data_IF_631442369752
#
_entry.id   IF_631442369752
#
_cell.length_a   1.000
_cell.length_b   1.000
_cell.length_c   1.000
_cell.angle_alpha   90.00
_cell.angle_beta   90.00
_cell.angle_gamma   90.00
#
_symmetry.space_group_name_H-M   'P 1'
#
loop_
_entity.id
_entity.type
_entity.pdbx_description
1 polymer ?
#
# COMPACT_ATOMS: atom_id res chain seq x y z
N UNK A 1 8.06 22.07 -21.35
CA UNK A 1 7.38 21.02 -20.77
C UNK A 1 8.10 20.53 -20.37
N UNK A 2 8.54 20.20 -19.70
CA UNK A 2 9.41 18.95 -19.19
C UNK A 2 8.51 17.69 -19.56
N UNK A 3 9.39 16.73 -20.58
CA UNK A 3 8.58 15.63 -20.53
C UNK A 3 8.01 14.84 -19.00
N UNK A 4 7.28 14.31 -18.13
CA UNK A 4 6.61 13.45 -17.43
C UNK A 4 6.72 12.10 -17.71
N UNK A 5 7.79 11.83 -16.82
CA UNK A 5 7.65 10.04 -16.82
C UNK A 5 6.69 9.85 -16.94
N UNK A 6 6.14 8.83 -18.33
CA UNK A 6 4.88 7.92 -17.83
C UNK A 6 4.51 7.21 -17.06
N UNK A 7 5.95 6.14 -16.36
CA UNK A 7 5.78 5.70 -15.34
C UNK A 7 6.84 6.01 -14.40
N UNK A 8 6.90 5.98 -13.49
CA UNK A 8 7.98 5.74 -12.46
C UNK A 8 8.10 4.94 -11.22
N UNK A 9 8.86 4.70 -10.96
CA UNK A 9 8.69 4.08 -9.27
C UNK A 9 9.83 4.89 -8.58
N UNK A 10 9.41 5.36 -7.13
CA UNK A 10 9.82 5.81 -6.47
C UNK A 10 11.16 5.72 -5.80
N UNK A 11 12.10 6.21 -5.08
CA UNK A 11 13.46 5.99 -4.45
C UNK A 11 13.32 4.77 -4.02
N UNK A 12 14.52 4.09 -3.15
CA UNK A 12 14.59 2.71 -3.10
C UNK A 12 14.46 3.19 -1.30
N UNK A 13 14.03 2.38 -0.69
CA UNK A 13 13.66 2.27 0.65
C UNK A 13 14.43 1.12 1.52
N UNK A 14 15.14 1.70 2.90
CA UNK A 14 15.78 0.63 3.39
C UNK A 14 14.64 -0.46 3.95
N UNK A 15 15.60 -2.05 3.77
CA UNK A 15 14.79 -2.76 4.32
C UNK A 15 14.36 -2.86 5.75
N UNK A 16 13.27 -2.16 6.42
CA UNK A 16 13.31 -1.80 7.74
C UNK A 16 11.48 -1.52 8.09
N UNK A 17 10.87 -1.76 9.11
CA UNK A 17 9.57 -0.24 9.71
C UNK A 17 9.78 0.73 9.10
N UNK A 18 10.86 1.53 9.60
CA UNK A 18 10.59 2.97 8.91
C UNK A 18 10.24 3.15 7.39
N UNK A 19 11.50 2.29 6.40
CA UNK A 19 11.29 2.13 5.30
C UNK A 19 10.02 1.84 4.64
N UNK A 20 8.83 1.06 4.93
CA UNK A 20 7.77 1.19 4.88
C UNK A 20 6.66 2.23 5.32
N UNK A 21 6.77 2.87 6.10
CA UNK A 21 5.94 3.72 6.70
C UNK A 21 6.09 4.57 5.81
N UNK A 22 7.05 4.52 5.30
CA UNK A 22 7.29 6.24 3.67
C UNK A 22 6.61 5.74 2.27
N UNK A 23 6.32 5.01 2.52
CA UNK A 23 5.49 3.82 1.12
C UNK A 23 4.53 4.97 0.85
N UNK A 24 3.36 5.40 1.97
CA UNK A 24 2.10 5.34 2.22
C UNK A 24 2.37 7.25 1.48
N UNK A 25 2.99 8.33 2.38
CA UNK A 25 3.46 9.61 2.50
C UNK A 25 3.86 9.36 0.75
N UNK A 26 5.22 9.11 0.60
CA UNK A 26 5.80 9.29 -0.67
C UNK A 26 4.68 8.61 -1.78
N UNK A 27 4.48 8.38 -2.07
CA UNK A 27 2.54 7.90 -3.26
C UNK A 27 1.87 8.89 -3.06
N UNK A 28 1.46 9.26 -1.90
CA UNK A 28 0.35 10.76 -1.37
C UNK A 28 1.12 12.15 -2.38
N UNK A 29 2.73 12.19 -2.10
CA UNK A 29 3.16 13.71 -2.54
C UNK A 29 3.33 13.26 -3.76
N UNK A 30 3.73 12.09 -4.44
CA UNK A 30 3.49 12.04 -5.75
C UNK A 30 2.47 12.24 -6.65
N UNK A 31 1.25 11.78 -6.15
CA UNK A 31 0.16 11.94 -6.88
C UNK A 31 -0.39 13.08 -6.64
N UNK A 32 -0.27 14.16 -5.66
CA UNK A 32 -0.41 15.53 -5.67
C UNK A 32 0.17 16.79 -6.51
N UNK A 33 1.47 16.28 -6.63
CA UNK A 33 2.33 16.60 -8.04
C UNK A 33 2.01 16.28 -9.25
N UNK A 34 1.35 15.48 -9.80
CA UNK A 34 0.90 14.90 -10.81
C UNK A 34 1.55 13.47 -11.46
N UNK A 35 1.90 13.01 -10.56
CA UNK A 35 2.79 11.25 -10.98
C UNK A 35 1.54 10.61 -10.64
N UNK A 36 0.49 10.04 -10.85
CA UNK A 36 -0.23 9.43 -10.62
C UNK A 36 -0.24 7.86 -11.18
N UNK A 37 1.12 7.71 -12.12
CA UNK A 37 1.44 6.17 -12.74
C UNK A 37 2.44 6.00 -11.75
N UNK A 38 2.65 5.88 -10.31
CA UNK A 38 3.84 5.52 -9.43
C UNK A 38 3.80 4.02 -8.91
N UNK A 39 4.61 3.84 -8.82
CA UNK A 39 5.20 2.60 -8.17
C UNK A 39 6.05 3.02 -6.61
N UNK A 40 5.34 2.72 -5.37
CA UNK A 40 5.90 3.55 -4.40
C UNK A 40 7.53 2.52 -4.10
N UNK A 41 7.92 1.83 -4.33
CA UNK A 41 9.25 1.34 -4.04
C UNK A 41 9.01 -0.33 -4.99
N UNK A 42 9.75 -1.23 -4.08
CA UNK A 42 9.95 -2.84 -4.43
C UNK A 42 9.22 -3.17 -3.04
N UNK A 43 8.69 -4.34 -3.34
CA UNK A 43 8.50 -4.88 -2.08
C UNK A 43 9.58 -5.36 -1.54
N UNK A 44 9.84 -5.41 -0.15
CA UNK A 44 10.98 -5.85 0.56
C UNK A 44 12.27 -4.44 0.57
N UNK A 45 11.59 -3.57 0.03
CA UNK A 45 12.59 -2.00 -0.24
C UNK A 45 13.53 -2.43 -1.32
N UNK A 46 14.22 -1.13 -1.92
CA UNK A 46 14.60 -1.21 -3.36
C UNK A 46 16.05 -1.84 -2.60
N UNK A 47 16.43 -1.62 -1.66
CA UNK A 47 17.95 -1.87 -1.04
C UNK A 47 18.68 -3.50 -1.37
N UNK A 48 18.59 -4.05 -2.82
CA UNK A 48 18.41 -5.75 -2.98
C UNK A 48 19.90 -5.94 -2.23
N UNK A 49 21.10 -5.12 -1.43
CA UNK A 49 21.64 -5.44 -0.50
C UNK A 49 21.82 -6.06 0.54
N UNK A 50 20.37 -5.86 1.72
CA UNK A 50 19.76 -6.14 2.32
C UNK A 50 19.45 -7.60 2.42
N UNK A 51 19.38 -7.97 1.09
CA UNK A 51 19.28 -9.99 0.96
C UNK A 51 20.35 -10.29 0.44
N UNK A 52 21.66 -9.92 0.58
CA UNK A 52 22.97 -10.42 0.21
C UNK A 52 23.85 -10.50 1.77
N UNK A 53 24.45 -11.76 1.31
CA UNK A 53 25.79 -11.54 2.49
C UNK A 53 26.68 -10.23 1.72
N UNK A 54 27.54 -10.05 2.63
CA UNK A 54 29.08 -9.18 2.33
C UNK A 54 29.87 -9.86 1.24
N UNK A 55 29.69 -11.33 0.70
CA UNK A 55 30.50 -12.04 -0.10
C UNK A 55 29.61 -12.05 -1.41
N UNK A 56 28.15 -11.59 -1.85
CA UNK A 56 27.45 -11.22 -2.69
C UNK A 56 26.43 -12.47 -2.66
N UNK A 57 26.45 -13.92 -1.53
CA UNK A 57 25.46 -14.58 -1.66
C UNK A 57 24.30 -13.78 -0.76
N UNK A 58 23.16 -15.07 -1.41
CA UNK A 58 21.65 -14.82 -0.67
C UNK A 58 22.51 -14.97 0.76
N UNK A 59 21.41 -14.00 1.70
CA UNK A 59 21.15 -14.43 2.78
C UNK A 59 20.36 -15.42 2.95
N UNK A 60 20.45 -16.06 4.60
CA UNK A 60 19.90 -16.96 5.08
C UNK A 60 18.27 -16.89 5.31
N UNK A 61 16.75 -16.94 4.53
CA UNK A 61 15.95 -17.14 4.60
C UNK A 61 15.31 -16.48 5.82
N UNK A 62 15.92 -17.36 7.13
CA UNK A 62 15.95 -17.32 8.54
C UNK A 62 16.09 -16.01 9.12
N UNK A 63 17.21 -15.17 8.48
CA UNK A 63 17.43 -13.97 9.11
C UNK A 63 16.91 -12.89 8.56
N UNK A 64 15.26 -13.08 7.82
CA UNK A 64 14.54 -12.17 7.27
C UNK A 64 13.48 -12.13 7.92
N UNK A 65 13.29 -10.59 8.21
CA UNK A 65 11.52 -10.62 8.83
C UNK A 65 10.79 -10.67 7.85
N UNK A 66 10.24 -12.17 7.55
CA UNK A 66 8.81 -12.22 7.06
C UNK A 66 8.09 -10.97 6.67
N UNK A 67 7.75 -10.98 8.32
CA UNK A 67 6.52 -10.28 8.44
C UNK A 67 6.70 -8.96 7.63
N UNK A 68 7.60 -8.20 7.80
CA UNK A 68 7.88 -6.85 6.83
C UNK A 68 7.96 -7.01 5.57
N UNK A 69 8.54 -7.92 4.85
CA UNK A 69 7.97 -8.71 3.84
C UNK A 69 5.98 -8.50 3.21
N UNK A 70 5.44 -9.06 4.03
CA UNK A 70 4.34 -9.54 4.04
C UNK A 70 3.32 -7.98 3.85
N UNK A 71 3.78 -7.47 4.84
CA UNK A 71 3.04 -6.01 5.39
C UNK A 71 3.62 -4.96 4.29
N UNK A 72 5.03 -5.41 3.94
CA UNK A 72 5.06 -4.21 2.45
C UNK A 72 4.63 -4.63 1.28
N UNK A 73 3.83 -5.79 1.22
CA UNK A 73 3.67 -6.53 0.33
C UNK A 73 2.16 -6.52 0.01
N UNK A 74 1.37 -6.33 1.13
CA UNK A 74 0.19 -5.89 1.75
C UNK A 74 -0.08 -4.17 1.43
N UNK A 75 0.73 -3.16 1.64
CA UNK A 75 0.60 -2.05 1.22
C UNK A 75 0.74 -1.63 -0.67
N UNK A 76 1.80 -2.61 -1.17
CA UNK A 76 1.53 -2.11 -2.56
C UNK A 76 0.35 -3.06 -3.50
N UNK A 77 -0.34 -3.79 -2.49
CA UNK A 77 -1.39 -4.63 -3.08
C UNK A 77 -2.31 -3.52 -3.84
N UNK A 78 -3.23 -2.29 -2.94
CA UNK A 78 -3.96 -1.94 -3.64
C UNK A 78 -3.48 -0.33 -3.96
N UNK A 79 -1.94 -0.40 -4.40
CA UNK A 79 -1.75 0.45 -5.21
C UNK A 79 -1.34 0.41 -6.67
N UNK A 80 -1.13 1.64 -7.57
CA UNK A 80 -1.25 1.62 -9.01
C UNK A 80 -0.49 0.38 -9.89
N UNK A 81 0.94 0.11 -9.29
CA UNK A 81 1.47 -1.13 -9.40
C UNK A 81 2.60 -1.72 -8.04
N UNK A 82 3.03 -3.04 -8.35
CA UNK A 82 3.23 -3.47 -7.31
C UNK A 82 4.58 -3.92 -8.38
N UNK A 83 5.77 -4.63 -7.28
CA UNK A 83 7.17 -4.62 -8.15
C UNK A 83 7.54 -5.45 -6.69
N UNK A 84 7.93 -6.78 -6.94
CA UNK A 84 8.81 -7.11 -6.03
C UNK A 84 10.53 -6.84 -5.94
N UNK A 85 11.07 -6.80 -4.85
CA UNK A 85 12.73 -6.25 -4.98
C UNK A 85 13.64 -8.06 -5.58
N UNK A 86 13.00 -9.52 -4.94
CA UNK A 86 13.34 -10.74 -4.66
C UNK A 86 12.63 -11.57 -5.14
N UNK A 87 12.88 -12.68 -6.16
CA UNK A 87 11.39 -13.47 -6.13
C UNK A 87 11.19 -13.73 -4.34
N UNK A 88 10.30 -14.03 -4.02
CA UNK A 88 9.63 -14.20 -3.00
C UNK A 88 9.38 -15.34 -2.70
N UNK A 89 9.73 -16.35 -3.34
CA UNK A 89 9.91 -18.12 -3.16
C UNK A 89 11.31 -17.88 -3.01
N UNK A 90 12.60 -17.14 -2.73
CA UNK A 90 13.91 -17.16 -2.32
C UNK A 90 13.94 -17.64 -0.75
N UNK A 91 13.05 -16.16 -0.45
CA UNK A 91 13.67 -15.17 0.74
C UNK A 91 12.44 -16.10 1.85
N UNK A 92 10.74 -16.41 1.39
CA UNK A 92 9.77 -16.67 2.08
C UNK A 92 9.57 -17.57 2.35
N UNK A 93 9.14 -18.42 3.81
CA UNK A 93 8.83 -19.51 3.69
C UNK A 93 7.15 -19.92 2.90
N UNK A 94 7.12 -21.43 2.89
CA UNK A 94 5.89 -21.69 2.25
C UNK A 94 4.20 -20.59 3.01
N UNK A 95 4.04 -20.04 4.01
CA UNK A 95 2.93 -19.62 4.43
C UNK A 95 3.01 -18.12 3.92
N UNK A 96 4.51 -17.52 4.41
CA UNK A 96 4.47 -16.33 4.23
C UNK A 96 4.52 -16.12 2.45
N UNK A 97 4.99 -17.20 1.61
CA UNK A 97 4.99 -17.13 0.23
C UNK A 97 3.27 -16.57 -0.08
N UNK A 98 2.72 -18.19 0.57
CA UNK A 98 0.97 -17.91 -0.35
C UNK A 98 0.16 -16.60 0.17
N UNK A 99 0.61 -16.09 1.21
CA UNK A 99 -0.10 -14.63 1.79
C UNK A 99 0.16 -13.65 1.03
N UNK A 100 1.88 -13.60 0.31
CA UNK A 100 2.01 -12.83 -0.56
C UNK A 100 1.34 -12.75 -2.00
N UNK A 101 0.66 -14.30 -2.34
CA UNK A 101 0.58 -14.52 -3.31
C UNK A 101 -1.32 -14.15 -3.39
N UNK A 102 -1.92 -14.64 -1.99
CA UNK A 102 -2.80 -14.13 -1.87
C UNK A 102 -3.17 -12.22 -2.21
N UNK A 103 -2.38 -11.55 -2.03
CA UNK A 103 -2.06 -10.02 -2.34
C UNK A 103 -1.85 -9.72 -3.65
N UNK A 104 -0.81 -10.59 -4.54
CA UNK A 104 -0.50 -10.26 -5.41
C UNK A 104 -1.81 -10.65 -6.26
N UNK A 105 -2.78 -11.19 -6.05
CA UNK A 105 -4.19 -12.02 -6.85
C UNK A 105 -5.10 -10.71 -6.24
N UNK A 106 -4.82 -9.90 -5.29
CA UNK A 106 -6.05 -9.20 -4.44
C UNK A 106 -5.80 -7.87 -5.91
N UNK A 107 -4.21 -7.59 -5.92
CA UNK A 107 -4.00 -6.60 -7.06
C UNK A 107 -4.11 -6.78 -8.41
N UNK A 108 -4.62 -8.42 -9.20
CA UNK A 108 -4.77 -8.62 -10.21
C UNK A 108 -6.18 -7.99 -10.05
N UNK A 109 -7.41 -8.54 -9.23
CA UNK A 109 -8.56 -8.10 -8.81
C UNK A 109 -9.26 -6.89 -9.17
N UNK A 110 -8.13 -6.34 -8.05
CA UNK A 110 -8.51 -4.25 -8.28
C UNK A 110 -7.70 -4.10 -9.83
N UNK A 111 -6.93 -4.95 -10.43
CA UNK A 111 -6.90 -4.29 -11.84
C UNK A 111 -7.41 -3.27 -12.86
N UNK A 112 -8.69 -4.11 -13.24
CA UNK A 112 -9.85 -3.10 -13.76
C UNK A 112 -10.07 -1.95 -13.12
N UNK A 113 -10.35 -1.56 -11.95
CA UNK A 113 -10.75 -0.35 -10.95
C UNK A 113 -9.55 0.28 -11.21
N UNK A 114 -8.25 0.27 -10.99
CA UNK A 114 -6.85 0.72 -11.06
C UNK A 114 -6.84 1.65 -12.31
N UNK A 115 -7.00 0.33 -13.65
CA UNK A 115 -7.18 1.26 -14.97
C UNK A 115 -8.20 2.14 -15.27
N UNK A 116 -9.48 1.66 -14.30
CA UNK A 116 -10.45 2.96 -14.32
C UNK A 116 -9.84 4.55 -14.32
N UNK A 117 -9.67 4.34 -12.98
CA UNK A 117 -8.65 5.34 -12.49
C UNK A 117 -7.42 5.98 -12.94
N UNK A 118 -6.63 4.82 -14.01
CA UNK A 118 -5.16 5.57 -14.11
C UNK A 118 -6.04 6.57 -15.69
N UNK A 119 -6.98 5.65 -16.33
CA UNK A 119 -7.60 6.41 -17.67
C UNK A 119 -7.93 7.82 -17.06
N UNK A 120 -9.02 7.71 -15.98
CA UNK A 120 -9.27 9.09 -15.29
C UNK A 120 -8.38 10.17 -14.72
N UNK A 121 -7.34 9.78 -14.48
CA UNK A 121 -5.97 10.29 -13.78
C UNK A 121 -5.31 11.39 -15.59
N UNK A 122 -5.28 9.98 -16.87
CA UNK A 122 -5.14 10.82 -17.51
C UNK A 122 -5.89 12.05 -18.30
N UNK A 123 -7.23 12.52 -17.99
CA UNK A 123 -8.48 13.03 -18.59
C UNK A 123 -7.96 14.50 -17.70
N UNK A 124 -8.19 14.33 -16.57
CA UNK A 124 -8.24 14.98 -15.17
C UNK A 124 -7.34 15.57 -14.23
N UNK A 125 -6.32 14.49 -14.19
CA UNK A 125 -4.92 15.04 -13.69
C UNK A 125 -5.40 14.59 -11.97
N UNK A 126 -6.91 13.76 -11.53
CA UNK A 126 -6.84 13.51 -10.40
C UNK A 126 -6.07 11.83 -10.34
N UNK A 127 -5.49 12.07 -8.57
CA UNK A 127 -4.70 10.92 -8.33
C UNK A 127 -5.18 10.08 -8.82
N UNK A 128 -4.57 8.60 -8.28
CA UNK A 128 -5.16 7.25 -8.42
C UNK A 128 -4.87 6.98 -6.86
N UNK A 129 -4.05 7.58 -6.00
CA UNK A 129 -3.98 7.03 -4.73
C UNK A 129 -3.88 8.83 -3.54
N UNK A 130 -4.90 9.28 -3.11
CA UNK A 130 -5.68 10.10 -2.64
C UNK A 130 -5.37 10.21 -1.08
N UNK A 131 -4.77 11.57 -0.61
CA UNK A 131 -4.93 12.05 0.90
C UNK A 131 -5.85 12.13 1.37
N UNK A 132 -6.69 11.40 2.60
CA UNK A 132 -7.41 11.44 2.81
C UNK A 132 -8.36 13.04 2.90
N UNK A 133 -7.03 13.70 3.49
CA UNK A 133 -7.85 15.23 3.65
C UNK A 133 -8.65 15.93 2.00
N UNK A 134 -7.79 15.43 1.22
CA UNK A 134 -8.19 15.65 -0.12
C UNK A 134 -9.39 15.21 -0.53
N UNK A 135 -9.90 14.06 0.18
CA UNK A 135 -11.02 12.89 -0.76
C UNK A 135 -12.40 14.06 0.60
N UNK A 136 -11.96 14.05 1.97
CA UNK A 136 -12.52 14.15 2.87
C UNK A 136 -11.65 15.24 3.83
N UNK A 137 -11.79 16.88 3.25
CA UNK A 137 -11.37 18.09 3.33
C UNK A 137 -12.07 18.55 4.65
N UNK A 138 -11.67 19.06 5.36
CA UNK A 138 -12.19 19.16 7.14
C UNK A 138 -12.58 18.71 8.15
N UNK A 139 -12.51 17.25 7.88
CA UNK A 139 -12.97 15.84 8.48
C UNK A 139 -11.16 15.93 9.75
N UNK A 140 -10.18 16.19 9.99
CA UNK A 140 -9.12 15.88 10.54
C UNK A 140 -8.15 14.99 10.08
N UNK A 141 -8.54 14.76 8.95
CA UNK A 141 -7.32 13.78 8.36
C UNK A 141 -5.69 14.45 8.09
N UNK A 142 -5.83 15.90 8.17
CA UNK A 142 -4.12 16.49 7.71
C UNK A 142 -3.29 15.65 8.16
N UNK A 143 -3.23 15.14 9.18
CA UNK A 143 -1.53 14.16 9.47
C UNK A 143 -1.87 12.78 9.16
N UNK A 144 -2.92 12.55 8.48
CA UNK A 144 -3.10 10.78 8.47
C UNK A 144 -1.64 10.42 7.14
N UNK A 145 -1.23 9.68 7.48
CA UNK A 145 0.38 8.87 6.86
C UNK A 145 -0.01 7.28 6.90
N UNK A 146 -0.63 6.59 7.01
CA UNK A 146 -0.47 5.14 6.94
C UNK A 146 -1.90 4.63 6.67
N UNK A 147 -3.16 5.41 6.33
CA UNK A 147 -4.00 4.97 5.64
C UNK A 147 -4.46 5.78 4.41
N UNK A 148 -5.10 5.65 3.37
CA UNK A 148 -4.94 6.61 1.94
C UNK A 148 -6.60 6.22 1.39
N UNK A 149 -7.06 7.06 0.11
CA UNK A 149 -7.91 6.40 -0.70
C UNK A 149 -7.30 6.26 -1.86
N UNK A 150 -7.89 4.54 -2.34
CA UNK A 150 -7.49 4.37 -3.90
C UNK A 150 -9.22 4.62 -4.85
N UNK A 151 -8.27 5.93 -5.33
CA UNK A 151 -9.89 7.20 -5.82
C UNK A 151 -10.70 6.72 -5.15
N UNK A 152 -12.07 7.42 -5.67
CA UNK A 152 -13.08 7.87 -4.64
C UNK A 152 -13.57 7.15 -3.89
N UNK A 153 -13.58 5.57 -4.03
CA UNK A 153 -14.46 4.40 -3.51
C UNK A 153 -13.66 3.50 -2.30
N UNK A 154 -12.35 3.33 -2.38
CA UNK A 154 -11.93 2.82 -1.38
C UNK A 154 -10.65 2.79 -0.48
N UNK A 155 -11.44 3.05 0.74
CA UNK A 155 -10.21 3.39 1.68
C UNK A 155 -9.23 2.21 2.28
N UNK A 156 -7.99 2.26 2.07
CA UNK A 156 -7.08 1.28 2.43
C UNK A 156 -6.24 1.85 3.46
N UNK A 157 -5.77 1.07 4.68
CA UNK A 157 -5.56 0.71 6.29
C UNK A 157 -4.33 -0.53 6.29
N UNK A 158 -3.38 -0.47 5.64
CA UNK A 158 -2.17 -1.00 5.90
C UNK A 158 -1.92 -1.12 7.04
N UNK A 159 -0.89 -2.15 7.94
CA UNK A 159 -0.37 -2.13 9.01
C UNK A 159 0.91 -2.06 8.57
N UNK A 160 1.76 -0.79 9.17
CA UNK A 160 2.83 0.00 9.03
C UNK A 160 4.11 -0.13 10.25
N UNK A 161 3.56 -1.20 11.21
CA UNK A 161 4.44 -1.67 12.40
C UNK A 161 4.16 -2.91 12.87
N UNK A 162 5.30 -3.73 13.52
CA UNK A 162 5.16 -4.85 13.81
C UNK A 162 3.85 -5.28 14.64
N UNK A 163 2.97 -4.65 14.48
CA UNK A 163 1.75 -4.96 15.37
C UNK A 163 1.23 -5.81 14.26
N UNK A 164 -0.13 -6.31 15.12
CA UNK A 164 -1.40 -7.30 14.31
C UNK A 164 -2.57 -6.64 14.49
N UNK A 165 -2.40 -5.40 14.63
CA UNK A 165 -3.82 -4.67 15.11
C UNK A 165 -3.33 -3.33 14.77
N UNK A 166 -4.48 -2.14 13.93
CA UNK A 166 -4.56 -0.99 14.19
C UNK A 166 -5.95 -0.12 14.57
N UNK A 167 -5.52 1.50 14.48
CA UNK A 167 -6.69 2.47 14.47
C UNK A 167 -7.18 2.71 13.07
N UNK A 168 -8.06 2.97 12.29
CA UNK A 168 -8.68 3.26 11.42
C UNK A 168 -9.48 4.28 11.63
N UNK A 169 -9.37 5.69 11.14
CA UNK A 169 -10.07 6.94 11.06
C UNK A 169 -11.55 6.70 10.04
N UNK A 170 -12.87 6.52 10.24
CA UNK A 170 -13.03 6.29 8.88
C UNK A 170 -13.97 8.04 8.63
N UNK A 171 -13.90 7.95 8.23
CA UNK A 171 -14.15 9.48 7.19
C UNK A 171 -15.83 9.10 7.23
N UNK A 172 -16.86 10.23 7.27
CA UNK A 172 -18.28 10.46 7.47
C UNK A 172 -18.95 9.34 6.55
N UNK A 173 -20.00 9.07 6.46
CA UNK A 173 -20.83 8.01 5.53
C UNK A 173 -20.52 6.61 5.81
N UNK A 174 -20.91 5.67 5.30
CA UNK A 174 -21.50 4.12 5.16
C UNK A 174 -20.21 3.37 4.33
N UNK A 175 -19.34 2.82 5.76
CA UNK A 175 -18.21 1.96 4.70
C UNK A 175 -18.25 0.60 5.23
N UNK A 176 -17.83 -0.63 3.99
CA UNK A 176 -18.16 -1.74 4.06
C UNK A 176 -16.69 -2.10 4.47
N UNK A 177 -16.38 -2.97 5.40
CA UNK A 177 -14.71 -3.76 5.32
C UNK A 177 -14.53 -4.58 4.56
N UNK A 178 -13.58 -5.16 4.62
CA UNK A 178 -12.59 -6.68 3.83
C UNK A 178 -13.54 -7.96 4.23
N UNK A 179 -13.87 -7.97 5.10
CA UNK A 179 -14.73 -8.70 6.08
C UNK A 179 -16.06 -8.40 5.70
N UNK A 180 -16.72 -7.79 4.67
CA UNK A 180 -18.20 -7.07 4.74
C UNK A 180 -19.29 -6.68 5.68
N UNK A 181 -18.54 -6.34 7.09
CA UNK A 181 -18.97 -5.30 8.15
C UNK A 181 -19.38 -4.02 7.33
N UNK A 182 -20.41 -3.47 7.81
CA UNK A 182 -20.37 -2.46 7.71
C UNK A 182 -20.38 -1.31 9.21
N UNK A 183 -19.98 -0.31 8.78
CA UNK A 183 -19.22 0.48 9.61
C UNK A 183 -19.57 1.62 9.60
N UNK A 184 -20.34 2.55 10.65
CA UNK A 184 -20.82 4.46 10.51
C UNK A 184 -19.58 4.76 10.26
N UNK A 185 -19.52 5.72 9.49
CA UNK A 185 -18.33 6.46 9.40
C UNK A 185 -17.87 7.89 10.49
N UNK A 186 -17.56 8.86 10.55
CA UNK A 186 -17.18 9.64 11.53
C UNK A 186 -17.00 9.70 13.15
N UNK A 187 -16.02 8.35 13.03
CA UNK A 187 -15.63 7.73 14.27
C UNK A 187 -14.25 7.11 13.63
N UNK A 188 -13.01 6.76 14.72
CA UNK A 188 -11.94 6.18 15.03
C UNK A 188 -12.16 4.91 15.34
N UNK A 189 -12.20 3.49 14.58
CA UNK A 189 -12.05 2.22 15.20
C UNK A 189 -10.90 1.14 15.44
N UNK A 190 -10.51 0.44 16.53
CA UNK A 190 -9.56 0.00 16.37
C UNK A 190 -10.36 -2.06 16.00
N UNK A 191 -9.34 -2.24 14.86
CA UNK A 191 -9.74 -3.38 14.14
C UNK A 191 -8.34 -4.62 14.91
N UNK A 192 -8.37 -5.85 14.42
CA UNK A 192 -7.32 -6.79 14.27
C UNK A 192 -7.00 -7.28 12.99
N UNK A 193 -5.98 -7.09 12.61
CA UNK A 193 -5.33 -7.60 11.47
C UNK A 193 -4.06 -8.60 11.77
N UNK A 194 -4.63 -9.33 11.53
CA UNK A 194 -3.74 -11.06 11.36
C UNK A 194 -2.83 -11.13 10.33
N UNK A 195 -1.30 -11.42 9.74
CA UNK A 195 -0.81 -10.78 8.77
C UNK A 195 -0.90 -11.75 7.33
N UNK A 196 -2.13 -12.22 7.34
CA UNK A 196 -3.32 -12.84 6.09
C UNK A 196 -4.44 -11.84 5.74
N UNK A 197 -4.57 -10.72 6.35
CA UNK A 197 -5.53 -9.83 6.34
C UNK A 197 -5.05 -8.34 6.08
N UNK A 198 -5.27 -7.57 4.72
CA UNK A 198 -4.88 -6.25 4.35
C UNK A 198 -6.22 -5.18 4.40
N UNK A 199 -6.68 -4.79 5.54
CA UNK A 199 -7.89 -3.57 5.72
C UNK A 199 -8.19 -2.88 4.64
N UNK A 200 -9.26 -2.96 3.98
CA UNK A 200 -9.86 -1.80 3.12
C UNK A 200 -11.22 -1.69 3.33
N UNK A 201 -11.83 -0.57 2.80
CA UNK A 201 -13.76 -0.41 2.74
C UNK A 201 -13.77 0.47 2.05
N UNK A 202 -15.11 -0.18 1.51
CA UNK A 202 -15.65 -0.12 0.52
C UNK A 202 -16.58 1.45 1.00
N UNK A 203 -16.33 2.68 0.21
CA UNK A 203 -17.37 3.63 0.82
C UNK A 203 -18.89 3.08 -0.05
N UNK A 204 -19.96 3.13 0.91
CA UNK A 204 -21.08 2.64 0.34
C UNK A 204 -22.39 3.93 0.07
N UNK A 205 -22.13 5.15 0.90
CA UNK A 205 -22.67 6.40 0.95
C UNK A 205 -22.03 7.62 1.28
#
# INVERSE_FOLDING_TARGET
>A
MGLQPLVQRLQDKPYSWEGIRQLIPDMLAAGLIGHPYTCPDMIGGGEFRSFLNPDMTPIDPSKIDQKLIVRSCQIHALMPMMQFSVAPWRILDKKNLEICRKFANLHKQFGPYILELAHNAAKTGEPIVRHMEYEFPNQGFENSKDQFMLGPKYLVAPVVTPEDSREVKLPSGEWKDDLGKVWKGGQTIKIDVPIDRLPYFEKLK
#
